data_IF_272776417488
#
_entry.id   IF_272776417488
#
_cell.length_a   1.000
_cell.length_b   1.000
_cell.length_c   1.000
_cell.angle_alpha   90.00
_cell.angle_beta   90.00
_cell.angle_gamma   90.00
#
_symmetry.space_group_name_H-M   'P 1'
#
loop_
_entity.id
_entity.type
_entity.pdbx_description
1 polymer ?
#
# COMPACT_ATOMS: atom_id res chain seq x y z
N UNK A 1 28.16 8.65 -2.94
CA UNK A 1 27.77 7.93 -1.62
C UNK A 1 25.97 7.98 -1.40
N UNK A 2 25.23 7.57 -1.86
CA UNK A 2 23.65 7.41 -1.85
C UNK A 2 23.52 6.26 -2.79
N UNK A 3 24.26 4.82 -2.57
CA UNK A 3 23.78 3.96 -3.65
C UNK A 3 23.19 2.84 -3.36
N UNK A 4 22.35 3.19 -2.77
CA UNK A 4 20.89 2.40 -2.12
C UNK A 4 19.77 3.69 -1.28
N UNK A 5 18.13 3.14 -1.50
CA UNK A 5 17.41 4.08 -1.47
C UNK A 5 16.69 3.12 -0.24
N UNK A 6 16.15 3.75 0.71
CA UNK A 6 15.03 2.81 1.76
C UNK A 6 13.68 3.46 1.38
N UNK A 7 12.30 2.73 1.31
CA UNK A 7 10.99 3.38 1.10
C UNK A 7 10.38 2.97 2.46
N UNK A 8 9.21 3.74 3.00
CA UNK A 8 8.21 3.57 3.82
C UNK A 8 7.08 3.37 2.21
N UNK A 9 5.91 2.65 2.49
CA UNK A 9 4.71 2.47 1.68
C UNK A 9 4.02 2.53 2.13
N UNK A 10 2.19 2.67 2.33
CA UNK A 10 1.09 2.28 2.77
C UNK A 10 0.85 1.49 2.20
N UNK A 11 -0.45 0.68 2.37
CA UNK A 11 -1.19 -0.20 1.53
C UNK A 11 -2.39 0.06 2.09
N UNK A 12 -3.78 0.23 2.07
CA UNK A 12 -5.06 0.27 2.09
C UNK A 12 -5.25 -1.49 1.55
N UNK A 13 -5.89 -2.06 2.42
CA UNK A 13 -5.84 -4.00 2.07
C UNK A 13 -7.86 -3.33 2.38
N UNK A 14 -8.45 -5.04 1.64
CA UNK A 14 -9.62 -5.27 2.28
C UNK A 14 -9.58 -6.10 3.79
N UNK A 15 -10.41 -5.08 4.65
CA UNK A 15 -10.26 -5.10 5.77
C UNK A 15 -11.14 -6.54 6.24
N UNK A 16 -12.02 -7.51 5.21
CA UNK A 16 -12.11 -8.73 5.40
C UNK A 16 -10.79 -9.50 5.12
N UNK A 17 -9.85 -9.29 4.87
CA UNK A 17 -8.32 -10.30 4.70
C UNK A 17 -7.82 -10.59 5.99
N UNK A 18 -7.59 -11.77 6.15
CA UNK A 18 -7.11 -12.41 7.54
C UNK A 18 -5.68 -11.80 7.70
N UNK A 19 -5.35 -11.68 8.80
CA UNK A 19 -3.87 -11.48 8.80
C UNK A 19 -2.55 -11.93 8.05
N UNK A 20 -2.85 -13.29 7.37
CA UNK A 20 -1.91 -14.06 7.00
C UNK A 20 -2.22 -13.82 5.07
N UNK A 21 -3.21 -13.41 4.50
CA UNK A 21 -3.12 -12.65 3.77
C UNK A 21 -2.46 -11.26 3.47
N UNK A 22 -3.28 -10.41 4.69
CA UNK A 22 -2.31 -9.23 4.58
C UNK A 22 -1.26 -9.18 4.72
N UNK A 23 -0.27 -9.98 5.44
CA UNK A 23 1.25 -10.19 5.19
C UNK A 23 1.46 -10.37 3.41
N UNK A 24 0.88 -11.55 3.56
CA UNK A 24 1.02 -12.25 1.85
C UNK A 24 1.01 -11.33 0.81
N UNK A 25 0.24 -9.75 0.94
CA UNK A 25 0.08 -8.60 0.24
C UNK A 25 1.35 -7.97 0.47
N UNK A 26 1.81 -7.55 1.74
CA UNK A 26 2.94 -6.86 2.45
C UNK A 26 4.32 -7.48 1.88
N UNK A 27 4.12 -8.62 1.89
CA UNK A 27 5.33 -9.05 1.39
C UNK A 27 5.79 -9.12 0.02
N UNK A 28 4.79 -9.10 -0.81
CA UNK A 28 4.69 -9.23 -2.32
C UNK A 28 4.93 -7.83 -2.52
N UNK A 29 4.36 -7.06 -1.64
CA UNK A 29 4.45 -5.00 -2.29
C UNK A 29 5.73 -5.16 -1.67
N UNK A 30 6.61 -5.25 -0.99
CA UNK A 30 8.11 -5.39 -0.58
C UNK A 30 9.01 -5.29 -1.55
N UNK A 31 8.66 -6.75 -2.15
CA UNK A 31 9.05 -7.71 -3.43
C UNK A 31 9.13 -6.76 -4.65
N UNK A 32 8.26 -6.17 -4.88
CA UNK A 32 7.90 -5.52 -6.14
C UNK A 32 8.48 -4.06 -6.29
N UNK A 33 8.58 -3.32 -5.44
CA UNK A 33 9.16 -1.85 -5.08
C UNK A 33 10.38 -2.86 -5.27
N UNK A 34 10.69 -3.32 -4.55
CA UNK A 34 12.25 -3.62 -4.29
C UNK A 34 12.81 -3.87 -5.78
N UNK A 35 12.21 -4.77 -6.29
CA UNK A 35 12.38 -4.95 -7.41
C UNK A 35 12.62 -4.09 -9.31
N UNK A 36 11.32 -3.10 -8.79
CA UNK A 36 11.32 -1.71 -9.55
C UNK A 36 11.49 -0.67 -9.53
N UNK A 37 11.59 -0.30 -8.67
CA UNK A 37 12.77 0.47 -8.01
C UNK A 37 14.24 1.01 -8.14
N UNK A 38 15.04 1.19 -9.01
CA UNK A 38 16.71 1.08 -9.13
C UNK A 38 17.31 1.65 -8.00
N UNK A 39 17.78 0.81 -7.00
CA UNK A 39 18.60 0.90 -5.70
C UNK A 39 17.72 1.05 -5.25
N UNK A 40 16.61 0.82 -4.55
CA UNK A 40 15.82 0.79 -3.93
C UNK A 40 16.41 -0.51 -2.50
N UNK A 41 16.46 -1.02 -2.16
CA UNK A 41 17.12 -1.73 -1.09
C UNK A 41 16.31 -2.59 0.05
N UNK A 42 15.40 -1.66 0.79
CA UNK A 42 14.31 -2.38 1.43
C UNK A 42 13.15 -1.07 1.39
N UNK A 43 12.22 -1.62 1.40
CA UNK A 43 10.58 -0.98 1.39
C UNK A 43 9.63 -1.86 3.09
N UNK A 44 9.64 -0.77 3.71
CA UNK A 44 8.92 -0.86 4.78
C UNK A 44 7.47 -0.75 4.59
N UNK A 45 6.68 -1.73 4.42
CA UNK A 45 5.02 -2.07 3.76
C UNK A 45 4.46 -1.99 5.07
N UNK A 46 3.65 -0.85 5.29
CA UNK A 46 2.68 -0.90 6.90
C UNK A 46 1.33 -1.42 5.65
N UNK A 47 0.50 -2.32 6.20
CA UNK A 47 -0.74 -2.52 5.71
C UNK A 47 -2.04 -2.02 6.90
N UNK A 48 -2.80 -1.40 5.95
CA UNK A 48 -3.95 -0.82 7.26
C UNK A 48 -5.67 -1.48 6.20
N UNK A 49 -6.72 -1.88 7.40
CA UNK A 49 -7.81 -1.97 6.56
C UNK A 49 -7.98 -0.57 6.06
N UNK A 50 -8.79 -0.72 4.75
CA UNK A 50 -9.37 0.35 4.00
C UNK A 50 -10.04 0.48 4.67
N UNK A 51 -10.49 1.92 4.77
CA UNK A 51 -11.60 2.29 5.59
C UNK A 51 -12.50 2.52 4.25
N UNK A 52 -14.21 2.18 4.88
CA UNK A 52 -15.24 2.92 3.92
C UNK A 52 -14.97 4.22 3.26
N UNK A 53 -13.63 4.82 2.77
CA UNK A 53 -13.90 5.83 2.07
C UNK A 53 -15.27 5.83 1.06
N UNK A 54 -16.17 7.04 1.27
CA UNK A 54 -17.18 7.53 0.26
C UNK A 54 -16.13 7.86 -0.58
N UNK A 55 -16.93 7.18 -2.41
CA UNK A 55 -16.19 7.34 -3.22
C UNK A 55 -16.14 9.11 -3.88
N UNK A 56 -15.50 9.78 -3.95
CA UNK A 56 -15.20 11.25 -4.01
C UNK A 56 -15.83 11.92 -5.41
N UNK A 57 -16.00 10.70 -6.50
CA UNK A 57 -17.30 10.56 -7.22
C UNK A 57 -18.86 10.58 -7.08
N UNK A 58 -19.05 10.10 -5.77
CA UNK A 58 -20.74 10.19 -5.41
C UNK A 58 -20.92 11.34 -4.30
N UNK A 59 -19.70 12.16 -3.94
CA UNK A 59 -19.89 13.65 -2.80
C UNK A 59 -20.33 14.35 -3.93
N UNK A 60 -20.12 14.28 -5.44
CA UNK A 60 -20.58 15.88 -6.31
C UNK A 60 -22.14 15.51 -6.42
N UNK A 61 -22.84 14.85 -6.32
CA UNK A 61 -24.25 14.27 -6.76
C UNK A 61 -25.62 14.94 -5.63
N UNK A 62 -24.97 14.77 -4.50
CA UNK A 62 -26.01 15.44 -3.09
C UNK A 62 -25.48 16.87 -3.20
N UNK A 63 -25.25 17.31 -3.59
CA UNK A 63 -25.79 18.94 -3.82
C UNK A 63 -26.31 19.26 -5.08
N UNK A 64 -27.47 18.56 -5.42
CA UNK A 64 -28.84 19.74 -6.36
C UNK A 64 -29.82 19.00 -6.00
#
# INVERSE_FOLDING_TARGET
>A
IGHRLHADAELDIDPRATLAEAHAIAHSAEHSLTHAVPKLATALVHAYPAHDAPNIETALESQV
#
